data_IF_141996957611
#
_entry.id   IF_141996957611
#
_cell.length_a   1.000
_cell.length_b   1.000
_cell.length_c   1.000
_cell.angle_alpha   90.00
_cell.angle_beta   90.00
_cell.angle_gamma   90.00
#
_symmetry.space_group_name_H-M   'P 1'
#
loop_
_entity.id
_entity.type
_entity.pdbx_description
1 polymer ?
#
# COMPACT_ATOMS: atom_id res chain seq x y z
N UNK A 1 -19.20 -9.80 9.63
CA UNK A 1 -20.19 -9.02 8.62
C UNK A 1 -19.88 -7.65 9.54
N UNK A 2 -19.47 -6.35 9.77
CA UNK A 2 -18.83 -5.39 10.46
C UNK A 2 -19.07 -4.00 9.28
N UNK A 3 -18.89 -4.49 8.55
CA UNK A 3 -18.66 -3.35 7.19
C UNK A 3 -20.16 -2.78 6.78
N UNK A 4 -21.12 -4.24 6.49
CA UNK A 4 -22.60 -3.73 6.44
C UNK A 4 -23.34 -3.40 7.80
N UNK A 5 -23.06 -2.06 8.28
CA UNK A 5 -24.10 -1.94 9.27
C UNK A 5 -25.27 -0.51 8.85
N UNK A 6 -25.93 0.05 9.58
CA UNK A 6 -26.65 1.16 8.94
C UNK A 6 -25.82 2.54 9.63
N UNK A 7 -24.25 2.19 10.31
CA UNK A 7 -23.37 3.32 10.64
C UNK A 7 -22.31 2.31 10.44
N UNK A 8 -21.72 2.29 9.05
CA UNK A 8 -20.54 1.70 8.70
C UNK A 8 -19.39 2.95 9.14
N UNK A 9 -18.26 1.75 9.75
CA UNK A 9 -17.02 3.07 10.08
C UNK A 9 -16.48 3.50 8.86
N UNK A 10 -15.89 4.73 8.94
CA UNK A 10 -15.17 5.42 7.89
C UNK A 10 -13.95 4.78 7.81
N UNK A 11 -13.49 4.15 6.66
CA UNK A 11 -11.73 3.53 6.57
C UNK A 11 -11.73 2.59 5.92
N UNK A 12 -10.23 2.65 4.66
CA UNK A 12 -9.95 1.39 4.29
C UNK A 12 -8.80 1.00 4.45
N UNK A 13 -8.48 -0.31 4.74
CA UNK A 13 -7.55 -1.42 5.14
C UNK A 13 -6.57 -1.28 3.90
N UNK A 14 -5.68 -0.55 4.12
CA UNK A 14 -4.93 -0.35 2.48
C UNK A 14 -2.97 -0.86 3.23
N UNK A 15 -2.73 -1.10 4.48
CA UNK A 15 -1.26 -1.11 5.11
C UNK A 15 -0.60 -2.51 4.16
N UNK A 16 -1.04 -3.93 3.79
CA UNK A 16 -1.00 -4.76 3.39
C UNK A 16 -0.27 -4.35 1.84
N UNK A 17 -0.67 -3.63 0.66
CA UNK A 17 -0.39 -3.72 -0.55
C UNK A 17 -0.46 -1.43 -0.49
N UNK A 18 0.02 -0.86 0.11
CA UNK A 18 -0.07 0.38 0.26
C UNK A 18 1.19 0.74 -0.32
N UNK A 19 2.16 0.27 -1.10
CA UNK A 19 3.78 0.99 -1.62
C UNK A 19 3.10 0.47 -2.98
N UNK A 20 2.47 -0.81 -3.36
CA UNK A 20 2.24 -1.44 -4.46
C UNK A 20 1.16 -0.87 -5.31
N UNK A 21 0.14 -0.40 -4.43
CA UNK A 21 -0.70 0.46 -5.26
C UNK A 21 -0.12 2.18 -5.59
N UNK A 22 0.40 2.35 -4.61
CA UNK A 22 1.51 3.69 -4.83
C UNK A 22 2.14 3.57 -5.99
N UNK A 23 3.15 2.44 -6.07
CA UNK A 23 3.87 2.19 -7.27
C UNK A 23 2.76 2.11 -8.71
N UNK A 24 1.95 1.30 -8.63
CA UNK A 24 0.83 1.16 -9.77
C UNK A 24 0.61 2.72 -10.12
N UNK A 25 0.06 3.36 -9.49
CA UNK A 25 -0.27 4.76 -9.58
C UNK A 25 0.85 5.44 -10.42
N UNK A 26 2.13 5.90 -9.63
CA UNK A 26 3.36 6.52 -10.43
C UNK A 26 3.57 6.19 -11.74
N UNK A 27 3.61 4.58 -11.86
CA UNK A 27 3.81 3.99 -13.00
C UNK A 27 2.42 4.19 -13.97
N UNK A 28 1.32 4.18 -13.91
CA UNK A 28 0.45 4.25 -15.19
C UNK A 28 0.60 6.05 -15.32
N UNK A 29 1.28 6.90 -14.67
CA UNK A 29 1.28 8.53 -15.28
C UNK A 29 2.79 8.14 -15.53
N UNK A 30 3.76 7.69 -15.37
CA UNK A 30 5.01 7.77 -15.99
C UNK A 30 5.79 8.27 -15.29
N UNK A 31 6.07 8.33 -13.82
CA UNK A 31 6.33 9.43 -12.86
C UNK A 31 6.95 8.38 -11.81
N UNK A 32 7.89 6.86 -11.58
CA UNK A 32 8.19 6.60 -11.08
C UNK A 32 9.24 7.28 -10.51
N UNK A 33 10.04 8.36 -11.34
CA UNK A 33 11.20 8.72 -10.64
C UNK A 33 10.71 9.87 -9.63
N UNK A 34 9.48 9.97 -9.18
CA UNK A 34 8.38 10.95 -8.13
C UNK A 34 8.80 10.19 -6.15
N UNK A 35 8.55 8.66 -7.12
CA UNK A 35 8.21 7.25 -5.85
C UNK A 35 8.61 7.61 -4.75
N UNK A 36 10.30 7.76 -4.91
CA UNK A 36 11.00 7.59 -3.57
C UNK A 36 10.56 8.91 -2.59
N UNK A 37 11.00 10.43 -3.41
CA UNK A 37 10.33 11.45 -2.53
C UNK A 37 9.05 11.21 -1.81
N UNK A 38 7.96 10.25 -2.77
CA UNK A 38 6.50 10.60 -2.08
C UNK A 38 6.05 9.61 -0.97
N UNK A 39 6.97 8.83 -1.44
CA UNK A 39 7.24 7.71 0.19
C UNK A 39 8.18 7.39 1.12
N UNK A 40 9.01 8.44 1.11
CA UNK A 40 10.38 8.66 2.09
C UNK A 40 11.44 9.98 2.30
N UNK A 41 10.80 10.44 1.16
CA UNK A 41 12.21 11.76 1.30
C UNK A 41 10.43 13.08 2.16
N UNK A 42 10.22 13.16 1.64
CA UNK A 42 8.64 14.49 1.76
C UNK A 42 8.67 14.60 3.40
N UNK A 43 7.66 13.41 3.64
CA UNK A 43 7.77 13.30 5.02
C UNK A 43 8.67 13.47 5.54
N UNK A 44 10.22 12.87 5.49
CA UNK A 44 11.22 13.19 6.96
C UNK A 44 11.43 14.57 6.55
N UNK A 45 11.67 15.33 5.44
CA UNK A 45 12.24 16.61 5.32
C UNK A 45 10.72 17.33 6.07
N UNK A 46 9.28 17.14 5.66
CA UNK A 46 8.99 18.03 6.59
C UNK A 46 8.18 18.07 8.00
N UNK A 47 9.10 16.42 8.98
CA UNK A 47 8.57 16.74 10.03
C UNK A 47 10.14 17.06 10.53
N UNK A 48 10.92 17.25 9.99
CA UNK A 48 12.06 17.44 10.34
C UNK A 48 12.87 16.23 10.93
N UNK A 49 12.75 14.90 10.44
CA UNK A 49 13.69 13.87 10.39
C UNK A 49 14.80 13.74 9.58
N UNK A 50 15.90 12.32 10.56
CA UNK A 50 16.19 12.23 9.28
C UNK A 50 15.95 11.04 8.16
N UNK A 51 16.81 10.95 7.18
CA UNK A 51 16.09 10.29 6.14
C UNK A 51 16.31 8.39 6.73
N UNK A 52 15.95 7.26 6.12
CA UNK A 52 16.58 5.96 6.67
C UNK A 52 17.76 5.98 6.04
N UNK A 53 18.50 5.21 6.47
CA UNK A 53 19.65 4.46 6.05
C UNK A 53 19.07 3.21 5.03
N UNK A 54 18.45 2.73 5.24
CA UNK A 54 17.92 1.59 4.61
C UNK A 54 17.13 1.74 3.29
N UNK A 55 16.72 0.57 2.48
CA UNK A 55 16.09 0.39 1.19
C UNK A 55 14.95 -0.43 1.40
N UNK A 56 14.16 -0.17 0.19
CA UNK A 56 13.27 -1.29 -0.18
C UNK A 56 13.00 -1.41 -1.33
N UNK A 57 12.62 -3.00 -1.60
CA UNK A 57 12.39 -3.05 -3.29
C UNK A 57 11.26 -3.37 -3.78
N UNK A 58 10.54 -2.77 -4.55
CA UNK A 58 9.68 -3.24 -5.15
C UNK A 58 10.16 -3.82 -6.56
N UNK A 59 9.41 -5.23 -7.23
CA UNK A 59 9.64 -5.98 -8.64
C UNK A 59 8.57 -5.56 -9.16
N UNK A 60 8.79 -5.11 -10.73
CA UNK A 60 7.48 -5.19 -11.43
C UNK A 60 7.16 -6.77 -11.42
N UNK A 61 5.98 -7.24 -10.86
CA UNK A 61 5.72 -8.59 -10.75
C UNK A 61 4.31 -8.53 -10.51
N UNK A 62 3.89 -9.24 -11.13
CA UNK A 62 1.97 -9.91 -10.55
C UNK A 62 1.77 -10.22 -8.95
N UNK A 63 0.88 -9.43 -8.12
CA UNK A 63 0.52 -9.97 -6.85
C UNK A 63 -0.77 -10.10 -7.02
N UNK A 64 -1.61 -10.80 -6.41
CA UNK A 64 -2.69 -11.47 -6.06
C UNK A 64 -3.07 -10.20 -5.02
N UNK A 65 -3.84 -9.53 -4.66
CA UNK A 65 -4.60 -9.73 -3.47
C UNK A 65 -5.72 -9.92 -2.58
N UNK A 66 -4.82 -10.89 -1.78
CA UNK A 66 -6.49 -11.29 -0.86
C UNK A 66 -7.79 -11.10 -0.68
N UNK A 67 -8.92 -11.78 -0.86
CA UNK A 67 -10.23 -11.22 -0.44
C UNK A 67 -10.61 -10.75 1.29
N UNK A 68 -9.64 -11.43 1.99
CA UNK A 68 -9.55 -11.45 3.28
C UNK A 68 -8.22 -11.51 3.79
N UNK A 69 -8.19 -10.76 4.60
CA UNK A 69 -6.31 -10.84 5.97
C UNK A 69 -7.34 -11.35 7.20
N UNK A 70 -7.01 -12.27 7.95
CA UNK A 70 -7.15 -12.66 9.05
C UNK A 70 -6.21 -12.02 10.07
N UNK A 71 -6.62 -11.68 11.22
CA UNK A 71 -5.36 -11.19 12.14
C UNK A 71 -6.02 -11.01 13.67
N UNK A 72 -5.54 -12.29 14.02
CA UNK A 72 -5.78 -12.46 16.17
C UNK A 72 -7.67 -12.30 15.94
N UNK A 73 -8.41 -13.14 14.66
CA UNK A 73 -9.53 -13.62 14.63
C UNK A 73 -10.34 -12.70 13.84
N UNK A 74 -10.32 -11.41 13.46
CA UNK A 74 -10.79 -10.28 12.96
C UNK A 74 -10.45 -10.58 11.48
N UNK A 75 -11.44 -11.19 10.97
CA UNK A 75 -11.48 -10.72 9.07
C UNK A 75 -11.94 -9.45 8.67
N UNK A 76 -10.28 -8.55 7.94
CA UNK A 76 -10.43 -7.58 7.04
C UNK A 76 -10.09 -7.94 5.76
N UNK A 77 -11.22 -7.10 5.29
CA UNK A 77 -11.30 -6.82 3.62
C UNK A 77 -10.43 -5.92 3.50
N UNK A 78 -9.22 -6.15 2.54
CA UNK A 78 -7.83 -5.16 2.08
C UNK A 78 -8.81 -4.48 0.83
N UNK A 79 -7.88 -3.21 1.14
CA UNK A 79 -7.85 -2.49 -0.28
C UNK A 79 -7.73 -3.33 -1.22
N UNK A 80 -8.18 -3.10 -2.50
CA UNK A 80 -8.09 -4.46 -3.83
C UNK A 80 -8.18 -6.18 -3.84
N UNK A 81 -9.05 -6.01 -2.63
CA UNK A 81 -9.32 -7.65 -2.51
C UNK A 81 -9.82 -8.26 -3.47
N UNK A 82 -9.05 -8.86 -3.97
CA UNK A 82 -9.54 -10.08 -5.19
C UNK A 82 -9.28 -9.43 -6.11
N UNK A 83 -8.42 -8.43 -6.74
CA UNK A 83 -7.66 -7.80 -7.75
C UNK A 83 -5.92 -8.53 -7.57
N UNK A 84 -5.15 -7.98 -8.39
CA UNK A 84 -4.01 -8.60 -9.03
C UNK A 84 -3.35 -6.79 -9.53
N UNK A 85 -2.17 -6.56 -8.48
CA UNK A 85 -1.27 -5.14 -9.22
C UNK A 85 -0.53 -5.80 -9.72
N UNK A 86 0.16 -4.89 -10.49
CA UNK A 86 1.74 -5.08 -11.43
C UNK A 86 2.97 -4.91 -10.72
N UNK A 87 2.94 -4.77 -9.06
CA UNK A 87 3.92 -4.15 -8.63
C UNK A 87 3.80 -5.63 -6.87
N UNK A 88 5.40 -5.75 -7.04
CA UNK A 88 5.29 -6.71 -5.59
C UNK A 88 6.25 -6.28 -4.85
N UNK A 89 6.21 -5.88 -3.42
CA UNK A 89 7.31 -6.08 -2.65
C UNK A 89 8.30 -7.16 -2.61
N UNK A 90 9.40 -6.94 -2.45
CA UNK A 90 10.66 -7.74 -2.77
C UNK A 90 11.50 -7.98 -1.86
N UNK A 91 11.38 -7.35 -0.51
CA UNK A 91 12.65 -6.77 0.27
C UNK A 91 13.34 -5.47 0.54
#
# INVERSE_FOLDING_TARGET
HAKESGCGCAGIFNAPFARESYATVFDADGKLDNFEAFTSVNGARFYGLPLNDGSVTLERSEVKVPDRIEHDGIELVPFHAGETLEWRFAG
#
